data_IF_495702144709
#
_entry.id   IF_495702144709
#
_cell.length_a   1.000
_cell.length_b   1.000
_cell.length_c   1.000
_cell.angle_alpha   90.00
_cell.angle_beta   90.00
_cell.angle_gamma   90.00
#
_symmetry.space_group_name_H-M   'P 1'
#
loop_
_entity.id
_entity.type
_entity.pdbx_description
1 polymer ?
#
# COMPACT_ATOMS: atom_id res chain seq x y z
N UNK A 1 1.01 11.92 -20.52
CA UNK A 1 1.80 12.95 -19.36
C UNK A 1 2.29 10.94 -18.79
N UNK A 2 3.71 11.08 -18.59
CA UNK A 2 3.86 9.70 -18.46
C UNK A 2 4.15 9.94 -16.99
N UNK A 3 3.74 8.74 -16.30
CA UNK A 3 3.80 8.27 -15.14
C UNK A 3 5.25 8.22 -14.43
N UNK A 4 6.01 8.69 -14.43
CA UNK A 4 7.66 8.15 -14.17
C UNK A 4 7.68 8.93 -12.51
N UNK A 5 8.73 7.67 -12.19
CA UNK A 5 9.29 8.02 -10.88
C UNK A 5 9.19 9.42 -9.60
N UNK A 6 8.37 8.54 -9.05
CA UNK A 6 8.34 9.43 -7.94
C UNK A 6 8.71 8.17 -6.59
N UNK A 7 10.19 7.76 -6.57
CA UNK A 7 10.49 7.09 -5.19
C UNK A 7 10.40 7.84 -4.22
N UNK A 8 9.03 7.98 -3.59
CA UNK A 8 8.49 8.40 -2.27
C UNK A 8 9.24 7.21 -1.32
N UNK A 9 9.89 8.28 -0.57
CA UNK A 9 10.58 7.68 0.53
C UNK A 9 9.57 7.75 1.14
N UNK A 10 8.92 6.24 1.80
CA UNK A 10 8.29 6.00 2.95
C UNK A 10 7.35 4.33 2.81
N UNK A 11 8.38 3.69 3.15
CA UNK A 11 7.95 2.32 3.36
C UNK A 11 7.68 1.03 2.09
N UNK A 12 9.02 0.69 1.90
CA UNK A 12 8.48 -0.15 0.37
C UNK A 12 8.31 -1.65 1.29
N UNK A 13 7.09 -1.63 2.33
CA UNK A 13 6.45 -2.42 2.81
C UNK A 13 4.95 -2.86 2.43
N UNK A 14 4.48 -1.62 1.73
CA UNK A 14 3.30 -1.57 1.04
C UNK A 14 3.17 -2.13 -0.06
N UNK A 15 2.25 -2.94 -0.68
CA UNK A 15 2.21 -3.01 -2.17
C UNK A 15 0.28 -2.65 -2.68
N UNK A 16 0.52 -2.31 -3.50
CA UNK A 16 -0.87 -1.82 -4.02
C UNK A 16 -0.90 -2.23 -5.20
N UNK A 17 -2.34 -2.18 -5.60
CA UNK A 17 -2.89 -2.63 -6.95
C UNK A 17 -4.21 -1.29 -7.16
N UNK A 18 -4.51 -1.17 -8.46
CA UNK A 18 -5.20 -0.44 -9.12
C UNK A 18 -6.29 -1.35 -8.94
N UNK A 19 -7.37 -0.17 -8.63
CA UNK A 19 -8.80 -1.26 -8.96
C UNK A 19 -9.81 -0.24 -9.84
N UNK A 20 -10.15 0.86 -9.72
CA UNK A 20 -10.58 2.04 -10.61
C UNK A 20 -9.56 3.21 -10.64
N UNK A 21 -9.73 4.05 -11.39
CA UNK A 21 -9.08 5.14 -11.90
C UNK A 21 -8.84 5.97 -10.64
N UNK A 22 -8.21 6.49 -10.31
CA UNK A 22 -7.63 7.48 -8.77
C UNK A 22 -7.90 6.71 -7.63
N UNK A 23 -8.41 5.01 -7.56
CA UNK A 23 -8.58 3.60 -6.69
C UNK A 23 -7.45 3.48 -6.17
N UNK A 24 -7.09 2.77 -5.06
CA UNK A 24 -5.92 1.70 -5.25
C UNK A 24 -6.41 0.79 -3.68
N UNK A 25 -5.99 -0.05 -3.75
CA UNK A 25 -5.97 -1.46 -2.63
C UNK A 25 -5.15 -1.89 -2.14
N UNK A 26 -4.60 -1.80 -1.00
CA UNK A 26 -3.34 -2.21 -0.11
C UNK A 26 -4.14 -4.02 -0.69
N UNK A 27 -2.83 -4.69 -0.99
CA UNK A 27 -2.65 -6.12 -1.62
C UNK A 27 -1.71 -6.95 -0.79
N UNK A 28 -0.77 -6.29 -0.66
CA UNK A 28 -0.01 -6.74 0.72
C UNK A 28 0.84 -5.74 2.05
N UNK A 29 1.05 -6.21 3.07
CA UNK A 29 1.87 -5.19 3.58
C UNK A 29 3.26 -6.48 4.05
N UNK A 30 4.72 -6.03 3.81
CA UNK A 30 5.81 -6.94 4.44
C UNK A 30 6.33 -6.33 5.38
N UNK A 31 5.93 -5.23 6.39
CA UNK A 31 6.38 -4.76 7.13
C UNK A 31 6.99 -5.59 8.44
N UNK A 32 7.43 -5.30 9.38
CA UNK A 32 8.12 -5.94 10.95
C UNK A 32 6.77 -4.90 11.55
N UNK A 33 6.47 -3.62 11.72
CA UNK A 33 5.75 -3.20 12.35
C UNK A 33 4.30 -3.60 12.97
N UNK A 34 4.29 -4.31 14.49
CA UNK A 34 3.61 -4.50 15.11
C UNK A 34 2.09 -3.65 14.99
N UNK A 35 2.37 -2.21 14.82
CA UNK A 35 1.29 -1.19 14.79
C UNK A 35 1.26 -0.37 13.65
N UNK A 36 0.43 -0.47 12.19
CA UNK A 36 0.78 0.36 11.32
C UNK A 36 -0.72 1.23 11.36
N UNK A 37 -0.30 3.07 10.51
CA UNK A 37 -1.05 4.02 10.17
C UNK A 37 -1.03 3.33 9.00
N UNK A 38 -2.64 3.42 8.30
CA UNK A 38 -3.44 3.14 7.05
C UNK A 38 -2.86 4.39 6.14
N UNK A 39 -2.19 4.33 5.11
CA UNK A 39 -1.97 6.36 4.21
C UNK A 39 -3.36 6.38 3.63
N UNK A 40 -4.30 7.58 4.19
CA UNK A 40 -4.87 7.46 3.35
C UNK A 40 -5.12 7.37 1.32
N UNK A 41 -3.72 7.82 1.64
CA UNK A 41 -3.39 8.13 -0.34
C UNK A 41 -2.05 7.50 -0.51
N UNK A 42 -1.69 7.37 -1.45
CA UNK A 42 -0.54 6.96 -2.27
C UNK A 42 -0.90 7.60 -3.65
N UNK A 43 0.55 8.49 -3.88
CA UNK A 43 0.64 9.34 -4.93
C UNK A 43 -0.29 10.06 -5.68
N UNK A 44 -1.30 10.53 -4.57
CA UNK A 44 -2.76 11.26 -4.87
C UNK A 44 -3.67 10.55 -5.34
N UNK A 45 -3.55 8.93 -5.56
CA UNK A 45 -4.25 7.94 -5.37
C UNK A 45 -5.22 7.53 -3.86
N UNK A 46 -6.45 7.49 -3.88
CA UNK A 46 -7.24 7.12 -2.68
C UNK A 46 -7.32 5.42 -2.19
N UNK A 47 -6.61 4.71 -1.09
CA UNK A 47 -6.89 3.99 -0.73
C UNK A 47 -7.97 3.72 -0.29
N UNK A 48 -8.91 3.01 -0.88
CA UNK A 48 -10.17 2.40 -0.77
C UNK A 48 -10.51 1.47 -0.05
N UNK A 49 -9.57 0.34 -0.11
CA UNK A 49 -9.82 -1.09 0.22
C UNK A 49 -8.21 -2.07 0.43
N UNK A 50 -8.41 -2.66 2.07
CA UNK A 50 -7.54 -3.04 2.32
C UNK A 50 -7.80 -4.89 1.36
N UNK A 51 -6.87 -5.45 1.09
CA UNK A 51 -7.16 -6.55 0.24
C UNK A 51 -7.53 -7.69 1.36
N UNK A 52 -8.15 -8.64 0.89
CA UNK A 52 -8.20 -9.66 2.26
C UNK A 52 -7.27 -10.81 2.57
N UNK A 53 -6.03 -10.36 2.54
CA UNK A 53 -5.15 -11.17 2.81
C UNK A 53 -3.91 -10.38 2.85
N UNK A 54 -3.72 -8.92 2.99
CA UNK A 54 -3.01 -7.94 2.93
C UNK A 54 -1.80 -8.09 3.82
N UNK A 55 -2.66 -8.85 5.00
CA UNK A 55 -1.54 -8.57 6.32
C UNK A 55 -1.43 -9.91 6.67
N UNK A 56 -1.72 -10.94 5.78
CA UNK A 56 -1.49 -12.61 6.34
C UNK A 56 -0.39 -12.90 6.19
N UNK A 57 0.38 -14.03 6.99
CA UNK A 57 1.56 -14.23 6.67
C UNK A 57 2.61 -13.54 7.41
N UNK A 58 2.30 -12.34 7.28
CA UNK A 58 3.39 -11.57 8.44
C UNK A 58 3.86 -12.13 9.84
N UNK A 59 4.70 -12.64 9.86
CA UNK A 59 5.62 -13.52 10.98
C UNK A 59 6.57 -12.51 11.19
N UNK A 60 6.31 -11.98 12.58
CA UNK A 60 7.26 -10.92 13.19
C UNK A 60 8.38 -11.95 14.00
N UNK A 61 9.27 -12.60 12.94
CA UNK A 61 10.40 -13.33 13.81
C UNK A 61 11.13 -12.90 15.26
#
# INVERSE_FOLDING_TARGET
>A
MNCLDLKDEHSCEFYYKNIIRCQILIDKYNGISKQINIPEKNSGQEIVVIGEKAFQNNLII
#
